data_IF_993235627465
#
_entry.id   IF_993235627465
#
_cell.length_a   1.000
_cell.length_b   1.000
_cell.length_c   1.000
_cell.angle_alpha   90.00
_cell.angle_beta   90.00
_cell.angle_gamma   90.00
#
_symmetry.space_group_name_H-M   'P 1'
#
loop_
_entity.id
_entity.type
_entity.pdbx_description
1 polymer ?
#
# COMPACT_ATOMS: atom_id res chain seq x y z
N UNK A 1 -7.49 16.61 -5.99
CA UNK A 1 -7.94 15.58 -5.51
C UNK A 1 -7.05 15.10 -4.05
N UNK A 2 -5.77 14.57 -5.26
CA UNK A 2 -5.14 13.86 -3.42
C UNK A 2 -4.86 14.82 -2.91
N UNK A 3 -4.04 16.25 -3.67
CA UNK A 3 -3.40 17.47 -2.35
C UNK A 3 -4.47 18.32 -1.64
N UNK A 4 -5.81 17.78 -1.72
CA UNK A 4 -7.13 18.46 -0.75
C UNK A 4 -6.81 17.48 0.12
N UNK A 5 -6.55 16.10 0.27
CA UNK A 5 -6.96 15.02 0.94
C UNK A 5 -5.55 15.34 1.77
N UNK A 6 -4.49 15.98 1.67
CA UNK A 6 -3.30 16.27 2.47
C UNK A 6 -3.78 17.34 2.83
N UNK A 7 -4.36 18.55 2.50
CA UNK A 7 -4.54 19.69 2.94
C UNK A 7 -5.58 19.55 4.48
N UNK A 8 -6.56 18.62 3.94
CA UNK A 8 -7.56 18.79 5.14
C UNK A 8 -6.95 17.36 6.37
N UNK A 9 -5.93 16.55 5.79
CA UNK A 9 -5.07 15.75 7.11
C UNK A 9 -4.44 16.71 7.99
N UNK A 10 -3.63 17.86 7.30
CA UNK A 10 -2.64 18.88 7.81
C UNK A 10 -3.11 20.01 8.73
N UNK A 11 -4.22 20.76 8.20
CA UNK A 11 -5.29 21.64 9.27
C UNK A 11 -6.00 20.78 9.92
N UNK A 12 -6.47 19.80 9.58
CA UNK A 12 -7.44 19.39 11.28
C UNK A 12 -6.77 18.32 11.83
N UNK A 13 -5.45 18.06 11.80
CA UNK A 13 -4.83 16.92 12.30
C UNK A 13 -5.32 15.54 12.41
N UNK A 14 -6.04 15.09 11.43
CA UNK A 14 -6.68 13.19 11.10
C UNK A 14 -6.23 12.76 10.43
N UNK A 15 -5.98 11.78 10.75
CA UNK A 15 -5.52 10.43 9.27
C UNK A 15 -6.10 10.02 8.26
N UNK A 16 -5.78 10.13 7.25
CA UNK A 16 -6.33 9.69 6.27
C UNK A 16 -5.90 7.96 5.77
N UNK A 17 -6.86 7.41 5.62
CA UNK A 17 -6.43 5.83 5.52
C UNK A 17 -7.53 5.86 3.88
N UNK A 18 -6.82 5.45 2.94
CA UNK A 18 -6.66 4.94 1.57
C UNK A 18 -6.85 3.37 0.91
N UNK A 19 -7.60 2.77 0.66
CA UNK A 19 -7.59 1.82 0.29
C UNK A 19 -7.44 1.99 -1.40
N UNK A 20 -6.67 0.93 -2.21
CA UNK A 20 -6.25 1.33 -3.28
C UNK A 20 -6.16 -0.46 -4.11
N UNK A 21 -6.83 -0.69 -5.45
CA UNK A 21 -6.81 -1.78 -6.09
C UNK A 21 -5.31 -2.09 -6.74
N UNK A 22 -4.86 -3.39 -7.10
CA UNK A 22 -3.56 -4.09 -7.73
C UNK A 22 -3.88 -3.90 -9.58
N UNK A 23 -3.19 -4.21 -9.89
CA UNK A 23 -3.31 -4.39 -11.57
C UNK A 23 -2.24 -5.08 -11.60
N UNK A 24 -2.41 -5.86 -12.92
CA UNK A 24 -1.12 -6.69 -13.52
C UNK A 24 0.09 -6.11 -14.07
N UNK A 25 1.15 -6.34 -13.53
CA UNK A 25 2.33 -5.11 -14.55
C UNK A 25 3.17 -6.69 -15.74
N UNK A 26 2.55 -6.12 -16.50
CA UNK A 26 3.12 -7.12 -18.08
C UNK A 26 4.65 -7.09 -18.26
N UNK A 27 4.70 -6.03 -17.69
CA UNK A 27 6.43 -5.36 -17.68
C UNK A 27 7.45 -6.02 -16.88
N UNK A 28 7.11 -6.66 -15.70
CA UNK A 28 7.67 -7.44 -14.99
C UNK A 28 8.69 -8.69 -15.18
N UNK A 29 7.82 -9.28 -16.87
CA UNK A 29 8.67 -10.43 -17.32
C UNK A 29 8.03 -11.89 -16.03
N UNK A 30 8.54 -13.09 -16.77
CA UNK A 30 8.19 -14.17 -16.48
C UNK A 30 8.73 -14.61 -14.93
N UNK A 31 9.85 -13.57 -14.61
CA UNK A 31 10.65 -14.01 -13.38
C UNK A 31 10.19 -12.95 -11.77
N UNK A 32 9.29 -12.28 -12.26
CA UNK A 32 8.60 -11.78 -10.76
C UNK A 32 7.73 -12.07 -10.22
N UNK A 33 7.97 -12.93 -8.96
CA UNK A 33 7.22 -13.30 -8.17
C UNK A 33 5.69 -13.20 -7.86
N UNK A 34 5.35 -11.78 -7.70
CA UNK A 34 4.01 -11.19 -7.88
C UNK A 34 3.93 -10.15 -8.83
N UNK A 35 3.25 -10.55 -10.14
CA UNK A 35 3.23 -9.46 -11.06
C UNK A 35 2.53 -8.39 -10.59
N UNK A 36 1.71 -8.05 -9.45
CA UNK A 36 1.03 -6.88 -9.62
C UNK A 36 1.95 -5.92 -8.95
N UNK A 37 0.85 -4.39 -9.59
CA UNK A 37 1.59 -3.51 -8.76
C UNK A 37 0.02 -2.76 -8.95
N UNK A 38 0.36 -1.55 -7.63
CA UNK A 38 -0.87 -0.85 -7.21
C UNK A 38 -1.31 0.35 -8.48
N UNK A 39 -2.63 0.33 -8.37
CA UNK A 39 -3.08 1.48 -9.34
C UNK A 39 -2.44 3.10 -9.19
N UNK A 40 -2.59 3.62 -10.07
CA UNK A 40 -2.45 5.52 -9.57
C UNK A 40 -1.01 5.62 -9.86
N UNK A 41 -0.03 4.83 -10.23
CA UNK A 41 1.44 5.15 -10.43
C UNK A 41 2.16 5.92 -9.84
N UNK A 42 2.72 7.09 -10.27
CA UNK A 42 3.63 7.91 -9.56
C UNK A 42 2.80 8.79 -8.56
N UNK A 43 1.99 9.29 -9.49
CA UNK A 43 0.92 10.42 -8.85
C UNK A 43 0.76 10.11 -7.18
N UNK A 44 -0.40 8.42 -6.97
CA UNK A 44 -0.45 8.04 -6.05
C UNK A 44 0.58 7.48 -5.06
N UNK A 45 2.03 7.16 -6.05
CA UNK A 45 2.99 7.05 -4.48
C UNK A 45 3.50 8.26 -3.71
N UNK A 46 3.86 9.16 -4.97
CA UNK A 46 4.05 10.12 -4.45
C UNK A 46 3.37 10.97 -3.11
N UNK A 47 1.83 10.99 -3.65
CA UNK A 47 0.96 11.76 -2.35
C UNK A 47 1.12 10.74 -1.30
N UNK A 48 0.99 9.68 -1.32
CA UNK A 48 0.89 8.75 0.03
C UNK A 48 2.09 8.84 0.88
N UNK A 49 1.75 8.52 2.00
CA UNK A 49 3.52 8.74 3.06
C UNK A 49 3.90 7.29 3.57
N UNK A 50 2.96 6.18 3.89
CA UNK A 50 3.04 5.26 3.94
C UNK A 50 1.82 4.47 3.39
N UNK A 51 2.87 3.43 2.62
CA UNK A 51 2.08 2.19 1.66
C UNK A 51 2.02 0.83 2.10
N UNK A 52 1.43 0.41 2.37
CA UNK A 52 0.87 -0.99 3.14
C UNK A 52 0.39 -2.11 1.52
N UNK A 53 1.25 -2.77 1.62
CA UNK A 53 0.00 -4.12 0.61
C UNK A 53 -0.08 -5.37 1.14
N UNK A 54 -1.29 -5.51 1.06
CA UNK A 54 -2.15 -6.65 1.51
C UNK A 54 -1.85 -7.77 0.72
N UNK A 55 -1.67 -9.15 1.27
CA UNK A 55 -1.72 -10.48 1.27
C UNK A 55 -2.15 -11.73 1.93
N UNK A 56 -2.91 -12.71 1.28
CA UNK A 56 -3.48 -13.80 1.53
C UNK A 56 -2.28 -14.77 1.92
N UNK A 57 -2.29 -15.37 3.25
CA UNK A 57 -0.97 -15.85 3.88
C UNK A 57 -1.25 -17.71 3.70
N UNK A 58 -1.14 -18.38 5.00
CA UNK A 58 -1.35 -20.01 4.73
C UNK A 58 -2.83 -19.70 5.25
N UNK A 59 -3.54 -20.61 4.93
CA UNK A 59 -5.29 -20.59 5.95
C UNK A 59 -5.84 -19.26 6.03
N UNK A 60 -6.50 -19.13 7.27
CA UNK A 60 -7.02 -18.23 7.25
C UNK A 60 -6.13 -16.06 7.92
N UNK A 61 -4.82 -16.42 7.60
CA UNK A 61 -3.82 -15.72 7.46
C UNK A 61 -4.18 -14.34 6.53
N UNK A 62 -3.79 -13.18 7.09
CA UNK A 62 -3.51 -12.05 6.06
C UNK A 62 -2.54 -11.08 6.50
N UNK A 63 -1.32 -10.87 5.38
CA UNK A 63 -0.33 -10.95 5.80
C UNK A 63 -0.49 -9.33 5.33
N UNK A 64 -0.17 -8.18 6.12
CA UNK A 64 0.47 -6.70 6.01
C UNK A 64 1.81 -6.69 6.09
N UNK A 65 2.27 -6.03 4.46
CA UNK A 65 3.52 -5.76 4.38
C UNK A 65 4.17 -3.87 4.36
N UNK A 66 5.07 -3.41 4.90
CA UNK A 66 5.05 -2.28 4.55
C UNK A 66 5.99 -2.19 3.38
N UNK A 67 5.29 -1.22 2.17
CA UNK A 67 6.15 -1.32 0.82
C UNK A 67 6.61 0.15 0.41
N UNK A 68 6.50 0.89 1.62
CA UNK A 68 7.07 2.54 1.57
C UNK A 68 6.64 3.00 2.59
N UNK A 69 7.91 3.99 3.41
CA UNK A 69 7.53 4.33 4.21
C UNK A 69 8.60 5.65 4.89
N UNK A 70 8.76 6.62 5.48
CA UNK A 70 9.81 7.44 5.44
C UNK A 70 10.43 6.96 6.67
N UNK A 71 10.33 6.72 7.47
CA UNK A 71 10.64 6.65 8.88
C UNK A 71 10.23 4.73 9.43
N UNK A 72 9.32 4.11 8.76
CA UNK A 72 9.47 2.81 9.38
C UNK A 72 10.37 1.52 8.00
N UNK A 73 10.90 0.57 8.57
CA UNK A 73 11.88 -0.49 8.24
C UNK A 73 10.58 -1.58 7.07
N UNK A 74 11.20 -1.85 6.16
CA UNK A 74 10.23 -2.91 5.63
C UNK A 74 10.23 -4.43 6.80
N UNK A 75 9.06 -4.15 6.90
CA UNK A 75 8.46 -5.11 7.58
C UNK A 75 7.02 -6.00 7.38
N UNK A 76 6.69 -6.92 7.93
CA UNK A 76 5.35 -7.92 7.80
C UNK A 76 5.02 -7.27 8.76
N UNK A 77 3.30 -7.74 9.22
CA UNK A 77 2.36 -7.93 10.18
C UNK A 77 1.59 -9.08 9.24
N UNK A 78 1.58 -10.56 10.54
CA UNK A 78 0.44 -11.58 10.03
C UNK A 78 -0.59 -11.10 11.47
N UNK A 79 -2.25 -10.91 10.67
CA UNK A 79 -2.87 -11.07 11.69
C UNK A 79 -3.80 -12.60 11.41
N UNK A 80 -4.11 -13.05 12.15
CA UNK A 80 -5.72 -14.00 12.43
C UNK A 80 -6.60 -13.04 12.66
N UNK A 81 -7.51 -13.56 11.96
CA UNK A 81 -9.07 -13.16 12.53
C UNK A 81 -9.35 -14.14 13.60
N UNK A 82 -10.36 -13.01 14.74
CA UNK A 82 -11.06 -13.60 15.61
C UNK A 82 -12.21 -13.62 15.04
#
# INVERSE_FOLDING_TARGET
>A
MLSHLMKIAEEFNIDVFLTNQVIADPAGGVFVTDPKKPAGGHVLAHASTIRLMFRLGKGEQRICKVFDAPNLPEAEAISFYY
#
